data_IF_064588012401
#
_entry.id   IF_064588012401
#
_cell.length_a   1.000
_cell.length_b   1.000
_cell.length_c   1.000
_cell.angle_alpha   90.00
_cell.angle_beta   90.00
_cell.angle_gamma   90.00
#
_symmetry.space_group_name_H-M   'P 1'
#
loop_
_entity.id
_entity.type
_entity.pdbx_description
1 polymer ?
#
# COMPACT_ATOMS: atom_id res chain seq x y z
N UNK A 1 -12.18 -3.57 2.85
CA UNK A 1 -12.01 -2.25 2.21
C UNK A 1 -12.23 -1.75 0.75
N UNK A 2 -11.20 -3.73 0.11
CA UNK A 2 -12.15 -3.69 -1.36
C UNK A 2 -13.11 -3.64 -1.89
N UNK A 3 -13.74 -4.75 -0.69
CA UNK A 3 -15.24 -5.19 -0.98
C UNK A 3 -16.02 -4.10 -1.19
N UNK A 4 -16.23 -2.79 0.05
CA UNK A 4 -16.63 -1.67 0.38
C UNK A 4 -17.01 -1.05 -0.95
N UNK A 5 -15.52 -0.34 -1.62
CA UNK A 5 -15.52 -0.01 -2.50
C UNK A 5 -16.10 -0.62 -3.95
N UNK A 6 -16.47 -1.95 -4.01
CA UNK A 6 -16.98 -2.56 -4.87
C UNK A 6 -18.31 -2.36 -4.54
N UNK A 7 -18.87 -2.40 -3.16
CA UNK A 7 -20.70 -2.46 -3.35
C UNK A 7 -20.99 -0.45 -3.43
N UNK A 8 -20.03 0.39 -2.96
CA UNK A 8 -20.39 1.01 -3.05
C UNK A 8 -19.07 2.48 -4.41
N UNK A 9 -19.77 1.71 -5.02
CA UNK A 9 -18.74 2.35 -6.91
C UNK A 9 -18.79 3.90 -7.30
N UNK A 10 -20.04 4.97 -6.19
CA UNK A 10 -19.64 6.69 -6.03
C UNK A 10 -19.03 6.68 -4.92
N UNK A 11 -18.78 5.80 -3.76
CA UNK A 11 -17.35 6.47 -2.74
C UNK A 11 -16.41 6.69 -3.40
N UNK A 12 -16.30 7.79 -3.67
CA UNK A 12 -15.17 9.02 -4.22
C UNK A 12 -14.20 9.32 -2.99
N UNK A 13 -14.51 9.66 -2.41
CA UNK A 13 -13.98 9.97 -1.21
C UNK A 13 -12.73 9.14 -0.11
N UNK A 14 -13.75 7.95 0.41
CA UNK A 14 -12.71 6.93 0.35
C UNK A 14 -12.20 6.06 -0.14
N UNK A 15 -12.33 6.32 -1.43
CA UNK A 15 -11.15 5.60 -2.99
C UNK A 15 -10.38 6.60 -2.67
N UNK A 16 -10.62 8.22 -2.77
CA UNK A 16 -8.94 9.13 -2.41
C UNK A 16 -8.28 8.94 -1.45
N UNK A 17 -8.73 8.85 -0.50
CA UNK A 17 -8.30 8.75 1.01
C UNK A 17 -7.40 7.02 0.95
N UNK A 18 -8.31 5.91 0.20
CA UNK A 18 -6.75 4.75 -0.08
C UNK A 18 -5.76 4.90 -1.39
N UNK A 19 -5.75 5.78 -2.13
CA UNK A 19 -5.10 6.05 -2.97
C UNK A 19 -3.97 6.83 -2.16
N UNK A 20 -4.23 7.89 -1.38
CA UNK A 20 -3.28 8.61 -0.82
C UNK A 20 -2.63 7.68 0.64
N UNK A 21 -3.47 6.42 1.01
CA UNK A 21 -2.36 5.51 1.69
C UNK A 21 -1.57 4.48 1.79
N UNK A 22 -2.28 4.00 0.05
CA UNK A 22 -1.26 3.28 -1.02
C UNK A 22 0.12 4.05 -1.56
N UNK A 23 0.06 5.77 -2.07
CA UNK A 23 0.95 6.05 -2.37
C UNK A 23 2.12 6.46 -0.90
N UNK A 24 1.56 6.47 0.17
CA UNK A 24 2.28 7.22 1.49
C UNK A 24 3.02 5.46 1.55
N UNK A 25 2.51 4.26 1.47
CA UNK A 25 3.27 3.39 2.41
C UNK A 25 4.59 3.11 0.44
N UNK A 26 4.47 3.52 -0.70
CA UNK A 26 4.86 2.91 -1.30
C UNK A 26 6.52 3.84 -1.42
N UNK A 27 6.27 5.33 -1.25
CA UNK A 27 7.21 6.23 -0.29
C UNK A 27 8.02 5.40 0.54
N UNK A 28 7.68 5.00 2.07
CA UNK A 28 7.84 4.44 2.64
C UNK A 28 8.72 3.00 2.43
N UNK A 29 8.20 2.69 1.11
CA UNK A 29 8.87 1.24 0.87
C UNK A 29 10.24 0.95 0.35
N UNK A 30 9.96 2.36 -0.74
CA UNK A 30 11.41 2.49 -1.35
C UNK A 30 12.16 2.96 -0.29
N UNK A 31 12.05 4.25 0.21
CA UNK A 31 12.86 4.71 1.39
C UNK A 31 13.54 3.73 1.93
N UNK A 32 12.90 2.62 3.08
CA UNK A 32 13.55 1.09 3.28
C UNK A 32 14.11 0.33 2.44
N UNK A 33 13.71 0.29 0.88
CA UNK A 33 14.30 -0.37 0.06
C UNK A 33 15.77 0.06 -0.03
N UNK A 34 15.81 1.68 -0.50
CA UNK A 34 17.28 2.49 -0.54
C UNK A 34 18.33 2.68 0.55
N UNK A 35 17.98 1.97 1.72
CA UNK A 35 18.57 1.89 3.22
C UNK A 35 18.83 0.80 3.39
N UNK A 36 17.86 -0.34 3.56
CA UNK A 36 18.75 -1.67 3.71
C UNK A 36 17.82 -2.79 2.52
N UNK A 37 17.87 -3.16 1.79
CA UNK A 37 17.40 -4.04 1.05
C UNK A 37 16.85 -5.62 1.38
N UNK A 38 17.68 -6.15 2.34
CA UNK A 38 17.32 -7.29 3.07
C UNK A 38 16.15 -7.20 4.49
N UNK A 39 15.97 -5.76 4.96
CA UNK A 39 14.86 -5.18 5.60
C UNK A 39 13.82 -5.70 4.48
N UNK A 40 13.49 -4.55 3.82
CA UNK A 40 13.02 -4.43 2.27
C UNK A 40 12.16 -6.24 2.37
N UNK A 41 13.02 -6.68 1.87
CA UNK A 41 13.04 -7.97 1.52
C UNK A 41 12.02 -9.06 2.61
N UNK A 42 12.04 -8.64 3.45
CA UNK A 42 11.56 -9.68 4.95
C UNK A 42 10.49 -8.92 5.03
N UNK A 43 10.18 -8.03 4.90
CA UNK A 43 9.02 -6.47 5.24
C UNK A 43 8.33 -7.22 4.43
N UNK A 44 8.56 -7.20 2.81
CA UNK A 44 7.27 -7.48 1.81
C UNK A 44 6.62 -8.92 1.93
N UNK A 45 7.46 -10.08 1.84
CA UNK A 45 7.68 -11.02 2.80
C UNK A 45 6.78 -11.59 3.33
N UNK A 46 6.85 -10.65 4.89
CA UNK A 46 5.72 -11.18 5.87
C UNK A 46 4.56 -10.06 5.77
N UNK A 47 4.33 -9.43 5.12
CA UNK A 47 3.08 -8.62 4.15
C UNK A 47 2.57 -8.92 3.37
N UNK A 48 3.16 -10.33 2.84
CA UNK A 48 2.50 -10.75 1.52
C UNK A 48 2.10 -10.00 0.43
N UNK A 49 2.86 -8.38 0.15
CA UNK A 49 2.96 -7.44 -0.74
C UNK A 49 3.85 -7.94 -2.33
N UNK A 50 3.04 -8.30 -3.07
CA UNK A 50 3.10 -8.87 -4.24
C UNK A 50 3.76 -7.39 -5.52
N UNK A 51 4.92 -7.74 -6.04
CA UNK A 51 5.48 -6.48 -6.82
C UNK A 51 4.78 -6.44 -7.63
#
# INVERSE_FOLDING_TARGET
MTDHLKQNPKDHASRRGLLKMIGRRRRLLAYIKGKDTNRYQALIERLGIRR
#
